data_IF_026567181766
#
_entry.id   IF_026567181766
#
_cell.length_a   1.000
_cell.length_b   1.000
_cell.length_c   1.000
_cell.angle_alpha   90.00
_cell.angle_beta   90.00
_cell.angle_gamma   90.00
#
_symmetry.space_group_name_H-M   'P 1'
#
loop_
_entity.id
_entity.type
_entity.pdbx_description
1 polymer ?
#
# COMPACT_ATOMS: atom_id res chain seq x y z
N UNK A 1 7.53 10.31 -13.27
CA UNK A 1 7.61 9.27 -14.64
C UNK A 1 8.26 7.80 -13.71
N UNK A 2 7.78 6.81 -14.20
CA UNK A 2 8.06 5.40 -13.39
C UNK A 2 9.61 5.20 -14.60
N UNK A 3 10.77 5.05 -13.74
CA UNK A 3 11.80 4.66 -14.75
C UNK A 3 12.05 2.67 -14.06
N UNK A 4 11.91 1.95 -15.07
CA UNK A 4 12.20 0.31 -14.86
C UNK A 4 13.55 0.40 -14.84
N UNK A 5 14.18 -0.25 -13.81
CA UNK A 5 15.43 -0.71 -13.92
C UNK A 5 15.88 -2.37 -13.15
N UNK A 6 16.18 -3.16 -14.20
CA UNK A 6 16.90 -4.34 -13.78
C UNK A 6 18.23 -4.55 -12.95
N UNK A 7 18.09 -5.33 -11.82
CA UNK A 7 18.68 -5.18 -10.33
C UNK A 7 19.33 -6.77 -10.68
N UNK A 8 20.39 -6.70 -10.44
CA UNK A 8 21.13 -7.94 -10.15
C UNK A 8 20.61 -8.88 -8.67
N UNK A 9 20.40 -10.11 -8.92
CA UNK A 9 19.13 -10.67 -7.36
C UNK A 9 20.35 -10.74 -6.21
N UNK A 10 21.63 -10.32 -6.14
CA UNK A 10 22.55 -10.19 -5.12
C UNK A 10 22.11 -8.49 -4.63
N UNK A 11 21.84 -7.65 -5.50
CA UNK A 11 22.00 -6.46 -5.04
C UNK A 11 20.09 -6.38 -4.18
N UNK A 12 19.07 -6.96 -4.77
CA UNK A 12 17.89 -6.83 -4.37
C UNK A 12 18.16 -6.72 -3.10
N UNK A 13 17.80 -7.33 -2.17
CA UNK A 13 17.94 -6.75 -0.62
C UNK A 13 18.27 -5.05 -0.20
N UNK A 14 19.42 -4.68 -1.04
CA UNK A 14 19.39 -3.16 -1.17
C UNK A 14 19.02 -2.21 -1.63
N UNK A 15 18.88 -2.62 -2.74
CA UNK A 15 18.06 -1.77 -3.55
C UNK A 15 16.37 -1.42 -3.22
N UNK A 16 15.92 -2.84 -2.72
CA UNK A 16 14.27 -2.71 -2.27
C UNK A 16 14.66 -3.42 -0.41
N UNK A 17 15.03 -2.92 0.31
CA UNK A 17 15.10 -3.28 2.00
C UNK A 17 13.96 -3.69 2.42
N UNK A 18 12.53 -2.97 2.01
CA UNK A 18 11.65 -2.66 2.90
C UNK A 18 10.52 -3.57 1.97
N UNK A 19 10.92 -4.33 1.04
CA UNK A 19 9.95 -5.74 0.08
C UNK A 19 9.33 -6.97 0.79
N UNK A 20 10.17 -7.17 1.68
CA UNK A 20 9.69 -8.30 2.25
C UNK A 20 8.74 -7.87 3.76
N UNK A 21 8.82 -6.82 3.99
CA UNK A 21 8.05 -6.29 5.17
C UNK A 21 6.92 -5.91 4.73
N UNK A 22 6.83 -5.34 3.00
CA UNK A 22 5.81 -4.85 2.74
C UNK A 22 4.39 -6.17 2.42
N UNK A 23 5.22 -7.07 1.24
CA UNK A 23 4.44 -8.56 1.22
C UNK A 23 4.19 -8.94 2.34
N UNK A 24 5.31 -9.08 3.74
CA UNK A 24 4.58 -9.55 4.61
C UNK A 24 3.33 -9.12 5.40
N UNK A 25 2.88 -7.79 5.56
CA UNK A 25 2.26 -6.89 6.22
C UNK A 25 0.92 -7.12 5.39
N UNK A 26 0.81 -6.91 3.71
CA UNK A 26 -0.37 -6.70 2.55
C UNK A 26 -0.79 -8.53 2.84
N UNK A 27 -0.06 -9.58 3.12
CA UNK A 27 -0.57 -10.76 3.32
C UNK A 27 -1.46 -10.82 4.79
N UNK A 28 -0.88 -10.55 6.01
CA UNK A 28 -1.57 -10.31 7.17
C UNK A 28 -2.78 -9.82 7.03
N UNK A 29 -2.59 -8.07 6.20
CA UNK A 29 -3.81 -7.29 6.31
C UNK A 29 -5.01 -8.33 5.66
N UNK A 30 -4.70 -9.12 4.44
CA UNK A 30 -5.38 -9.68 3.34
C UNK A 30 -6.06 -10.03 4.51
N UNK A 31 -5.18 -11.74 4.85
CA UNK A 31 -6.18 -12.91 5.96
C UNK A 31 -6.87 -12.07 7.31
N UNK A 32 -6.47 -11.68 7.64
CA UNK A 32 -7.34 -10.37 8.52
C UNK A 32 -8.64 -10.12 8.39
N UNK A 33 -8.47 -9.64 7.35
CA UNK A 33 -9.88 -8.34 6.96
C UNK A 33 -10.82 -9.50 5.89
N UNK A 34 -10.50 -10.07 4.98
CA UNK A 34 -11.05 -10.72 4.12
C UNK A 34 -11.19 -12.28 4.36
N UNK A 35 -12.48 -12.61 4.06
CA UNK A 35 -13.05 -14.37 4.59
C UNK A 35 -12.35 -15.01 3.35
N UNK A 36 -12.48 -14.13 2.22
CA UNK A 36 -12.05 -15.07 0.64
C UNK A 36 -11.05 -13.84 -0.06
N UNK A 37 -10.25 -14.20 -0.58
CA UNK A 37 -9.51 -13.29 -1.97
C UNK A 37 -10.07 -13.55 -2.95
N UNK A 38 -10.62 -13.08 -4.29
CA UNK A 38 -10.67 -13.84 -5.11
C UNK A 38 -10.25 -12.36 -6.28
N UNK A 39 -9.26 -12.80 -7.23
CA UNK A 39 -8.51 -12.00 -7.93
C UNK A 39 -9.15 -10.85 -8.71
N UNK A 40 -10.25 -10.73 -9.07
CA UNK A 40 -11.12 -10.43 -9.17
C UNK A 40 -11.48 -8.37 -8.72
N UNK A 41 -10.99 -8.42 -7.30
CA UNK A 41 -10.74 -7.41 -6.61
C UNK A 41 -9.47 -7.00 -6.23
N UNK A 42 -8.24 -7.67 -6.72
CA UNK A 42 -6.94 -8.21 -6.00
C UNK A 42 -6.40 -6.31 -6.21
N UNK A 43 -6.73 -5.72 -7.40
CA UNK A 43 -6.43 -4.07 -7.36
C UNK A 43 -7.10 -3.06 -6.07
N UNK A 44 -7.99 -3.21 -5.58
CA UNK A 44 -8.78 -2.87 -4.81
C UNK A 44 -8.56 -3.33 -3.50
N UNK A 45 -7.52 -4.30 -3.40
CA UNK A 45 -6.82 -4.99 -2.11
C UNK A 45 -5.80 -4.14 -1.75
N UNK A 46 -4.78 -4.34 -3.20
CA UNK A 46 -4.23 -3.35 -3.22
C UNK A 46 -3.86 -2.21 -2.81
N UNK A 47 -5.23 -1.63 -3.60
CA UNK A 47 -5.23 0.09 -3.31
C UNK A 47 -5.59 0.05 -1.85
N UNK A 48 -6.26 -0.76 -1.22
CA UNK A 48 -6.75 -0.44 0.15
C UNK A 48 -5.34 -1.03 1.49
N UNK A 49 -4.60 -1.79 1.11
CA UNK A 49 -2.91 -1.81 1.69
C UNK A 49 -2.72 -0.93 1.33
N UNK A 50 -2.15 -0.38 0.78
CA UNK A 50 -1.45 1.04 -0.12
C UNK A 50 -1.52 2.28 0.56
N UNK A 51 -3.19 2.57 1.05
CA UNK A 51 -3.83 3.84 1.39
C UNK A 51 -3.36 3.65 2.96
N UNK A 52 -3.86 2.13 3.56
CA UNK A 52 -3.76 2.02 5.16
C UNK A 52 -2.31 2.37 5.61
N UNK A 53 -1.68 1.86 4.74
CA UNK A 53 0.36 1.54 4.52
C UNK A 53 0.58 2.68 4.80
N UNK A 54 0.97 4.16 3.72
CA UNK A 54 1.21 4.85 3.80
C UNK A 54 0.74 5.91 5.12
N UNK A 55 -0.20 5.74 5.13
CA UNK A 55 -1.32 7.09 6.56
C UNK A 55 -1.14 6.32 7.68
N UNK A 56 -0.12 5.08 7.97
CA UNK A 56 -0.38 4.35 9.59
C UNK A 56 -0.02 5.29 10.55
N UNK A 57 1.02 5.92 10.40
CA UNK A 57 1.70 6.83 11.20
C UNK A 57 0.83 8.50 11.15
N UNK A 58 -0.28 8.45 10.79
CA UNK A 58 -0.64 9.97 10.71
C UNK A 58 -1.81 9.89 11.92
N UNK A 59 -2.33 8.95 12.70
CA UNK A 59 -2.80 9.30 13.89
C UNK A 59 -3.73 9.97 13.60
N UNK A 60 -3.90 11.16 14.73
CA UNK A 60 -5.23 11.77 14.44
C UNK A 60 -5.75 12.49 13.08
N UNK A 61 -4.41 12.75 12.48
CA UNK A 61 -4.57 13.78 11.25
C UNK A 61 -5.43 12.92 10.01
N UNK A 62 -5.92 12.02 10.04
CA UNK A 62 -6.17 10.55 9.44
C UNK A 62 -8.07 11.78 8.92
N UNK A 63 -8.25 12.23 9.93
CA UNK A 63 -9.91 12.70 9.51
C UNK A 63 -9.66 13.69 8.73
N UNK A 64 -8.88 14.78 9.40
CA UNK A 64 -8.52 16.16 8.37
C UNK A 64 -8.24 16.13 7.09
N UNK A 65 -7.44 15.33 7.00
CA UNK A 65 -6.67 14.84 5.23
C UNK A 65 -7.56 14.72 4.25
N UNK A 66 -8.57 13.55 5.32
CA UNK A 66 -9.53 12.90 3.99
C UNK A 66 -10.65 14.03 3.56
N UNK A 67 -10.67 14.92 5.12
CA UNK A 67 -12.07 16.11 4.93
C UNK A 67 -11.33 16.83 3.56
N UNK A 68 -9.52 17.49 3.73
CA UNK A 68 -9.27 18.65 2.95
C UNK A 68 -9.64 17.48 1.29
N UNK A 69 -9.05 16.30 1.43
CA UNK A 69 -9.18 15.35 0.24
C UNK A 69 -10.48 15.66 -0.66
N UNK A 70 -11.34 15.57 0.27
CA UNK A 70 -13.07 15.64 0.12
C UNK A 70 -13.43 16.70 -0.80
N UNK A 71 -13.17 17.89 -0.22
CA UNK A 71 -13.45 19.59 -0.26
C UNK A 71 -12.89 19.90 -1.46
N UNK A 72 -11.17 19.46 -1.38
CA UNK A 72 -10.70 20.21 -2.79
C UNK A 72 -10.43 19.04 -4.04
N UNK A 73 -10.88 18.24 -3.87
CA UNK A 73 -11.61 17.63 -5.18
C UNK A 73 -12.13 18.40 -6.18
N UNK A 74 -11.50 18.58 -7.18
CA UNK A 74 -12.16 19.25 -8.32
C UNK A 74 -12.52 18.42 -9.49
N UNK A 75 -14.00 18.24 -10.16
CA UNK A 75 -14.17 17.58 -10.94
C UNK A 75 -13.83 17.67 -12.71
#
# INVERSE_FOLDING_TARGET
EHRPKVIPKKETGTVLPWVHIAISNAKRLLLAIYHDIKPEYLQSYLNEFCYKFNRRYFGENLFDRLLIAAVTYKN
#
